data_IF_634435206003
#
_entry.id   IF_634435206003
#
_cell.length_a   1.000
_cell.length_b   1.000
_cell.length_c   1.000
_cell.angle_alpha   90.00
_cell.angle_beta   90.00
_cell.angle_gamma   90.00
#
_symmetry.space_group_name_H-M   'P 1'
#
loop_
_entity.id
_entity.type
_entity.pdbx_description
1 polymer ?
#
# COMPACT_ATOMS: atom_id res chain seq x y z
N UNK A 1 -5.59 -0.01 23.78
CA UNK A 1 -6.44 0.63 23.79
C UNK A 1 -7.65 -0.46 23.53
N UNK A 2 -8.52 -0.88 24.68
CA UNK A 2 -10.15 -1.15 24.46
C UNK A 2 -10.81 -0.73 24.12
N UNK A 3 -11.63 -0.35 23.04
CA UNK A 3 -12.75 -0.08 22.29
C UNK A 3 -13.49 -0.96 21.98
N UNK A 4 -15.02 -1.07 21.85
CA UNK A 4 -16.35 -1.73 21.20
C UNK A 4 -16.46 -0.98 19.82
N UNK A 5 -16.38 -1.53 18.93
CA UNK A 5 -17.06 -1.15 17.65
C UNK A 5 -18.63 -1.93 17.51
N UNK A 6 -19.50 -1.11 16.69
CA UNK A 6 -20.56 -2.08 16.45
C UNK A 6 -20.69 -1.93 14.95
N UNK A 7 -20.04 -1.25 14.19
CA UNK A 7 -19.83 -1.57 12.46
C UNK A 7 -18.31 -0.71 12.30
N UNK A 8 -17.94 -1.44 11.40
CA UNK A 8 -16.66 -0.63 10.73
C UNK A 8 -16.56 -0.95 9.39
N UNK A 9 -16.14 -0.20 8.39
CA UNK A 9 -15.96 -0.48 6.87
C UNK A 9 -15.00 0.34 6.47
N UNK A 10 -14.16 -0.01 5.52
CA UNK A 10 -13.47 0.25 4.51
C UNK A 10 -13.64 0.35 3.05
N UNK A 11 -13.34 1.24 2.55
CA UNK A 11 -13.23 1.15 1.08
C UNK A 11 -11.73 1.76 0.87
N UNK A 12 -11.26 1.18 -0.41
CA UNK A 12 -10.26 1.26 -1.11
C UNK A 12 -9.93 1.39 -2.55
N UNK A 13 -9.73 2.59 -2.92
CA UNK A 13 -9.67 2.50 -4.53
C UNK A 13 -7.95 2.78 -4.65
N UNK A 14 -7.52 2.20 -6.10
CA UNK A 14 -6.41 2.23 -6.64
C UNK A 14 -6.65 2.85 -7.93
N UNK A 15 -5.97 3.59 -8.60
CA UNK A 15 -5.80 4.01 -10.10
C UNK A 15 -4.32 3.78 -10.25
N UNK A 16 -4.12 2.54 -11.16
CA UNK A 16 -3.44 1.96 -11.43
C UNK A 16 -3.16 2.62 -13.01
N UNK A 17 -2.29 1.89 -13.40
CA UNK A 17 -1.55 2.21 -15.07
C UNK A 17 -0.25 1.30 -15.38
N UNK A 18 -0.52 0.87 -16.91
CA UNK A 18 0.60 0.22 -17.01
C UNK A 18 0.57 0.32 -18.76
N UNK A 19 1.50 0.71 -18.97
CA UNK A 19 2.06 0.93 -20.30
C UNK A 19 3.19 0.97 -20.80
N UNK A 20 3.54 0.88 -21.92
CA UNK A 20 4.56 0.39 -23.20
C UNK A 20 4.26 -1.10 -23.92
N UNK A 21 5.89 -1.63 -23.93
CA UNK A 21 5.64 -3.10 -24.74
C UNK A 21 6.40 -3.59 -24.24
N UNK A 22 5.87 -5.10 -23.95
CA UNK A 22 7.16 -6.33 -23.38
C UNK A 22 8.09 -6.56 -24.69
N UNK A 23 7.67 -6.62 -26.11
CA UNK A 23 8.28 -6.95 -27.40
C UNK A 23 9.59 -5.77 -27.22
N UNK A 24 9.39 -4.55 -27.16
CA UNK A 24 10.39 -3.06 -27.05
C UNK A 24 10.71 -3.61 -25.64
N UNK A 25 10.73 -4.15 -24.05
CA UNK A 25 11.17 -3.86 -23.09
C UNK A 25 11.47 -2.45 -22.54
N UNK A 26 9.95 -1.88 -22.75
CA UNK A 26 9.38 -0.50 -22.33
C UNK A 26 8.49 -0.50 -21.36
N UNK A 27 8.32 -1.74 -20.80
CA UNK A 27 7.20 -1.56 -19.30
C UNK A 27 7.09 -1.35 -18.58
N UNK A 28 6.58 -0.03 -18.74
CA UNK A 28 6.59 0.73 -17.18
C UNK A 28 4.94 0.64 -16.82
N UNK A 29 4.78 0.70 -15.06
CA UNK A 29 3.65 0.79 -14.11
C UNK A 29 3.78 1.24 -13.52
N UNK A 30 2.32 1.42 -12.52
CA UNK A 30 2.43 2.49 -10.94
C UNK A 30 0.99 2.74 -11.17
N UNK A 31 0.87 3.48 -9.85
CA UNK A 31 -0.32 3.65 -9.47
C UNK A 31 -0.40 5.44 -9.33
N UNK A 32 -1.43 6.14 -9.56
CA UNK A 32 -1.49 7.86 -9.81
C UNK A 32 -2.30 7.98 -8.43
N UNK A 33 -3.15 7.09 -8.17
CA UNK A 33 -4.36 7.97 -6.96
C UNK A 33 -4.00 6.49 -5.87
N UNK A 34 -4.51 6.64 -4.37
CA UNK A 34 -5.17 5.71 -3.92
C UNK A 34 -6.00 6.40 -2.97
N UNK A 35 -7.13 6.25 -2.57
CA UNK A 35 -8.21 6.86 -1.79
C UNK A 35 -8.53 5.32 -0.77
N UNK A 36 -8.70 5.69 0.34
CA UNK A 36 -8.95 5.31 1.38
C UNK A 36 -10.48 5.97 1.85
N UNK A 37 -11.83 5.31 2.51
CA UNK A 37 -13.06 5.92 3.13
C UNK A 37 -12.96 4.81 4.52
N UNK A 38 -12.73 5.16 5.46
CA UNK A 38 -13.35 4.88 6.74
C UNK A 38 -14.43 4.95 7.27
N UNK A 39 -15.82 4.10 7.48
CA UNK A 39 -16.34 4.57 7.74
C UNK A 39 -16.41 3.65 9.70
N UNK A 40 -17.01 4.12 10.71
CA UNK A 40 -16.93 3.27 11.98
C UNK A 40 -18.33 3.62 12.60
N UNK A 41 -19.03 2.86 13.79
CA UNK A 41 -20.19 3.10 14.22
C UNK A 41 -19.64 2.35 15.77
N UNK A 42 -20.20 3.63 16.79
CA UNK A 42 -19.98 3.29 18.05
C UNK A 42 -20.33 4.02 19.08
N UNK A 43 -20.82 2.96 19.99
CA UNK A 43 -21.18 3.76 21.73
C UNK A 43 -20.20 4.62 22.61
N UNK A 44 -18.73 4.23 21.96
CA UNK A 44 -17.99 4.58 23.07
C UNK A 44 -17.94 6.16 22.87
N UNK A 45 -16.86 7.04 23.67
CA UNK A 45 -16.98 8.24 23.76
C UNK A 45 -16.12 9.06 22.56
N UNK A 46 -16.01 9.77 21.81
CA UNK A 46 -15.48 9.80 19.89
C UNK A 46 -14.01 9.86 20.44
N UNK A 47 -13.38 10.67 21.38
CA UNK A 47 -12.18 10.80 21.48
C UNK A 47 -11.46 9.69 21.38
N UNK A 48 -11.61 8.92 22.20
CA UNK A 48 -11.34 7.32 22.22
C UNK A 48 -11.16 6.74 21.03
N UNK A 49 -12.79 7.20 20.28
CA UNK A 49 -12.29 6.36 18.97
C UNK A 49 -11.39 6.50 18.11
N UNK A 50 -11.58 8.28 17.93
CA UNK A 50 -10.44 8.76 17.32
C UNK A 50 -9.02 8.48 17.49
N UNK A 51 -9.00 8.72 18.49
CA UNK A 51 -7.37 7.94 19.32
C UNK A 51 -7.15 6.34 18.56
N UNK A 52 -8.01 5.62 18.51
CA UNK A 52 -8.00 4.18 17.71
C UNK A 52 -7.66 4.11 16.26
N UNK A 53 -8.42 5.00 15.50
CA UNK A 53 -8.45 5.44 14.33
C UNK A 53 -7.29 6.15 13.80
N UNK A 54 -6.62 7.06 14.23
CA UNK A 54 -5.02 7.25 14.37
C UNK A 54 -4.71 6.56 14.63
N UNK A 55 -4.38 5.58 15.60
CA UNK A 55 -3.20 4.73 15.57
C UNK A 55 -3.46 3.83 14.67
N UNK A 56 -4.52 3.15 14.16
CA UNK A 56 -4.58 2.34 12.99
C UNK A 56 -4.25 3.08 11.63
N UNK A 57 -4.66 4.70 11.36
CA UNK A 57 -4.11 4.98 10.08
C UNK A 57 -2.27 5.09 10.28
N UNK A 58 -1.96 5.45 11.18
CA UNK A 58 -0.32 5.15 11.57
C UNK A 58 0.36 4.01 11.65
N UNK A 59 -0.30 3.18 12.17
CA UNK A 59 0.48 1.81 11.97
C UNK A 59 -0.46 1.08 10.71
N UNK A 60 -0.98 1.66 9.73
CA UNK A 60 -1.57 0.85 8.26
C UNK A 60 -0.25 0.49 7.38
N UNK A 61 0.09 -0.58 7.25
CA UNK A 61 1.56 -0.42 6.70
C UNK A 61 1.53 -0.49 4.84
N UNK A 62 -0.46 -0.57 4.68
CA UNK A 62 -0.23 -0.42 3.44
C UNK A 62 -0.43 1.08 2.67
N UNK A 63 -0.84 2.01 3.48
CA UNK A 63 -1.07 3.30 3.92
C UNK A 63 0.48 3.87 3.46
N UNK A 64 1.24 3.44 5.05
CA UNK A 64 2.57 3.76 4.84
C UNK A 64 3.86 3.48 3.47
N UNK A 65 3.45 2.35 3.16
CA UNK A 65 3.70 2.18 1.81
C UNK A 65 3.80 2.93 0.51
N UNK A 66 2.50 3.66 0.87
CA UNK A 66 2.05 3.96 -0.26
C UNK A 66 2.53 5.55 -0.72
N UNK A 67 2.68 6.17 0.88
CA UNK A 67 3.19 7.48 0.75
C UNK A 67 4.67 7.13 1.16
N UNK A 68 5.35 6.20 1.20
CA UNK A 68 6.81 6.08 1.38
C UNK A 68 7.23 5.22 0.38
N UNK A 69 8.31 6.35 -0.53
CA UNK A 69 9.56 5.67 -1.39
C UNK A 69 10.24 4.46 -0.34
N UNK A 70 10.35 3.38 0.10
CA UNK A 70 10.85 2.11 0.76
C UNK A 70 11.63 1.69 -0.66
N UNK A 71 13.07 1.41 -0.37
CA UNK A 71 14.06 0.78 -1.04
C UNK A 71 13.86 -0.18 -1.54
N UNK A 72 13.51 -0.99 -2.40
CA UNK A 72 13.30 -2.70 -2.99
C UNK A 72 14.22 -2.93 -3.44
N UNK A 73 14.70 -4.01 -2.83
CA UNK A 73 15.81 -5.11 -3.22
C UNK A 73 14.90 -6.33 -3.94
N UNK A 74 15.67 -6.29 -4.96
CA UNK A 74 15.10 -7.50 -6.41
C UNK A 74 16.44 -8.38 -6.65
N UNK A 75 16.16 -9.60 -6.22
CA UNK A 75 17.54 -10.29 -7.18
C UNK A 75 16.74 -11.21 -7.85
N UNK A 76 17.18 -11.85 -8.95
CA UNK A 76 17.05 -12.77 -10.23
C UNK A 76 18.36 -13.80 -10.09
N UNK A 77 17.68 -14.95 -10.60
CA UNK A 77 18.40 -16.20 -10.79
C UNK A 77 17.65 -16.50 -12.12
N UNK A 78 18.79 -17.04 -13.17
CA UNK A 78 18.94 -17.44 -14.41
C UNK A 78 19.66 -18.96 -14.75
N UNK A 79 18.83 -19.45 -14.90
CA UNK A 79 19.53 -21.05 -14.81
C UNK A 79 20.21 -21.70 -13.57
N UNK A 80 19.54 -21.06 -12.73
CA UNK A 80 20.65 -21.06 -11.34
C UNK A 80 21.33 -20.55 -10.98
N UNK A 81 21.76 -19.41 -11.74
CA UNK A 81 23.04 -18.35 -11.66
C UNK A 81 22.49 -16.65 -11.50
N UNK A 82 22.92 -16.41 -9.99
CA UNK A 82 22.36 -15.12 -9.91
C UNK A 82 22.56 -13.80 -11.31
N UNK A 83 21.65 -13.10 -11.41
CA UNK A 83 22.39 -12.46 -13.12
C UNK A 83 21.85 -10.88 -12.26
N UNK A 84 22.42 -9.61 -12.52
CA UNK A 84 22.22 -8.06 -12.22
C UNK A 84 21.65 -7.90 -13.56
N UNK A 85 20.01 -7.32 -13.29
CA UNK A 85 19.56 -6.44 -14.44
C UNK A 85 19.56 -5.06 -14.00
N UNK A 86 20.55 -4.42 -14.87
CA UNK A 86 20.39 -2.81 -14.62
C UNK A 86 19.04 -2.22 -15.20
N UNK A 87 18.67 -1.52 -14.05
CA UNK A 87 17.72 -0.28 -13.69
C UNK A 87 16.48 -1.44 -13.02
N UNK A 88 16.83 -2.89 -12.50
CA UNK A 88 15.78 -3.46 -12.33
C UNK A 88 16.14 -3.73 -11.04
N UNK A 89 17.07 -4.42 -10.91
CA UNK A 89 17.92 -5.06 -9.76
C UNK A 89 18.51 -4.15 -8.76
N UNK A 90 18.40 -3.81 -7.60
CA UNK A 90 19.20 -3.00 -6.99
C UNK A 90 20.42 -3.75 -6.17
#
# INVERSE_FOLDING_TARGET
>A
MKVSFTHAKVQVDFDYFLRGSVLKGTVNSGCNEVRTHFEVDSDEPAEKILAVIKNAKQGCFAEQMVTAAVPLKSTVNLNGESVSLSGVTA
#
